data_IF_757865009628
#
_entry.id   IF_757865009628
#
_cell.length_a   1.000
_cell.length_b   1.000
_cell.length_c   1.000
_cell.angle_alpha   90.00
_cell.angle_beta   90.00
_cell.angle_gamma   90.00
#
_symmetry.space_group_name_H-M   'P 1'
#
loop_
_entity.id
_entity.type
_entity.pdbx_description
1 polymer ?
#
# COMPACT_ATOMS: atom_id res chain seq x y z
N UNK A 1 3.36 -26.53 23.83
CA UNK A 1 3.38 -25.23 23.76
C UNK A 1 3.45 -25.16 22.33
N UNK A 2 3.88 -26.55 21.26
CA UNK A 2 3.19 -26.31 20.34
C UNK A 2 4.43 -26.32 19.17
N UNK A 3 5.61 -25.93 19.58
CA UNK A 3 7.26 -25.35 18.82
C UNK A 3 7.30 -26.80 17.69
N UNK A 4 6.73 -27.73 18.19
CA UNK A 4 6.99 -29.09 16.88
C UNK A 4 5.96 -29.74 16.93
N UNK A 5 5.74 -30.41 16.03
CA UNK A 5 4.25 -31.34 15.79
C UNK A 5 4.74 -32.72 14.57
N UNK A 6 4.77 -34.16 15.64
CA UNK A 6 5.19 -35.07 14.95
C UNK A 6 5.76 -36.01 15.89
N UNK A 7 5.60 -37.21 15.77
CA UNK A 7 6.17 -38.73 16.72
C UNK A 7 7.46 -38.55 16.85
N UNK A 8 8.36 -38.06 15.62
CA UNK A 8 9.90 -38.11 15.71
C UNK A 8 10.34 -36.72 16.13
N UNK A 9 10.81 -36.32 17.36
CA UNK A 9 11.37 -35.00 17.30
C UNK A 9 12.80 -34.95 17.27
N UNK A 10 13.51 -34.37 16.67
CA UNK A 10 14.97 -34.19 16.73
C UNK A 10 15.40 -33.19 17.06
N UNK A 11 16.24 -33.57 18.15
CA UNK A 11 16.79 -32.99 19.46
C UNK A 11 18.75 -33.09 18.93
N UNK A 12 19.35 -31.80 18.78
CA UNK A 12 20.49 -31.41 18.55
C UNK A 12 21.20 -30.92 20.15
N UNK A 13 21.84 -31.54 20.53
CA UNK A 13 22.82 -31.00 21.68
C UNK A 13 24.00 -30.24 21.37
N UNK A 14 24.42 -29.36 22.46
CA UNK A 14 25.48 -28.13 22.12
C UNK A 14 26.54 -29.42 21.73
N UNK A 15 26.84 -30.28 22.59
CA UNK A 15 27.72 -31.21 22.09
C UNK A 15 27.67 -31.72 21.19
N UNK A 16 26.70 -32.30 20.13
CA UNK A 16 26.43 -32.71 18.51
C UNK A 16 26.69 -31.75 17.63
N UNK A 17 26.53 -30.78 18.19
CA UNK A 17 26.39 -29.24 17.22
C UNK A 17 28.02 -28.68 16.97
N UNK A 18 28.80 -28.79 18.13
CA UNK A 18 30.12 -28.78 17.96
C UNK A 18 30.69 -29.76 17.20
N UNK A 19 30.30 -30.94 16.86
CA UNK A 19 30.52 -32.36 15.80
C UNK A 19 30.32 -32.01 14.35
N UNK A 20 29.08 -31.34 14.66
CA UNK A 20 29.00 -31.10 13.19
C UNK A 20 29.16 -30.34 12.03
N UNK A 21 29.45 -30.27 11.17
CA UNK A 21 30.08 -29.65 9.98
C UNK A 21 28.63 -28.70 9.46
N UNK A 22 29.21 -27.89 8.70
CA UNK A 22 28.19 -26.20 8.53
C UNK A 22 27.54 -26.81 7.51
N UNK A 23 27.57 -28.12 6.79
CA UNK A 23 26.97 -28.70 5.75
C UNK A 23 25.53 -29.55 6.44
N UNK A 24 26.18 -30.46 7.27
CA UNK A 24 25.47 -31.14 8.01
C UNK A 24 24.50 -30.36 8.67
N UNK A 25 24.70 -29.44 8.96
CA UNK A 25 23.79 -28.36 10.35
C UNK A 25 22.78 -27.56 9.16
N UNK A 26 23.43 -26.72 7.77
CA UNK A 26 21.95 -26.88 7.02
C UNK A 26 21.19 -27.40 6.69
N UNK A 27 21.57 -29.14 6.70
CA UNK A 27 20.32 -29.81 6.14
C UNK A 27 19.63 -30.09 7.34
N UNK A 28 20.46 -30.36 8.10
CA UNK A 28 19.43 -30.62 9.85
C UNK A 28 18.16 -29.36 10.11
N UNK A 29 18.64 -28.39 9.53
CA UNK A 29 17.55 -27.39 9.55
C UNK A 29 16.43 -27.15 8.89
N UNK A 30 16.10 -27.75 7.87
CA UNK A 30 15.55 -27.90 6.67
C UNK A 30 14.38 -28.62 7.42
N UNK A 31 14.74 -29.44 8.31
CA UNK A 31 13.42 -30.37 8.71
C UNK A 31 13.04 -29.06 10.65
N UNK A 32 12.22 -29.58 11.45
CA UNK A 32 12.32 -28.75 12.79
C UNK A 32 12.90 -29.73 13.49
N UNK A 33 14.06 -28.78 14.57
CA UNK A 33 14.72 -29.51 15.23
C UNK A 33 14.68 -28.30 16.65
N UNK A 34 14.43 -29.15 17.48
CA UNK A 34 15.05 -28.76 18.79
C UNK A 34 16.51 -28.49 19.05
N UNK A 35 17.11 -27.45 19.23
CA UNK A 35 18.85 -27.25 19.88
C UNK A 35 18.15 -26.86 21.10
N UNK A 36 19.46 -28.13 22.09
CA UNK A 36 19.19 -27.90 23.44
C UNK A 36 20.96 -27.57 24.58
N UNK A 37 21.27 -27.11 25.51
CA UNK A 37 21.79 -26.78 25.75
C UNK A 37 22.94 -25.91 24.83
N UNK A 38 22.75 -25.19 24.20
CA UNK A 38 23.89 -24.47 23.36
C UNK A 38 24.52 -23.35 23.58
N UNK A 39 26.04 -23.56 23.36
CA UNK A 39 26.55 -22.20 23.49
C UNK A 39 26.16 -20.81 22.65
N UNK A 40 27.00 -19.48 23.16
CA UNK A 40 26.27 -17.94 21.85
C UNK A 40 26.73 -18.39 20.63
N UNK A 41 28.37 -19.19 20.66
CA UNK A 41 28.66 -19.18 19.07
C UNK A 41 27.82 -20.21 18.61
N UNK A 42 27.13 -21.35 19.33
CA UNK A 42 26.51 -22.05 18.27
C UNK A 42 24.70 -21.29 17.94
N UNK A 43 24.49 -20.64 18.72
CA UNK A 43 23.18 -19.70 18.42
C UNK A 43 23.60 -18.95 17.10
N UNK A 44 24.62 -18.28 16.74
CA UNK A 44 25.37 -17.68 15.68
C UNK A 44 25.24 -18.65 14.38
N UNK A 45 25.66 -20.16 14.43
CA UNK A 45 26.11 -21.00 13.64
C UNK A 45 24.54 -20.87 13.14
N UNK A 46 23.85 -21.68 14.13
CA UNK A 46 22.24 -21.92 13.68
C UNK A 46 21.33 -20.93 12.86
N UNK A 47 21.44 -19.35 13.30
CA UNK A 47 20.90 -17.90 12.80
C UNK A 47 21.40 -18.06 10.87
N UNK A 48 23.04 -18.53 11.07
CA UNK A 48 23.44 -18.55 10.02
C UNK A 48 23.41 -19.47 8.85
N UNK A 49 22.78 -20.81 9.32
CA UNK A 49 22.62 -21.52 8.62
C UNK A 49 21.20 -21.95 7.67
N UNK A 50 20.04 -21.17 8.82
CA UNK A 50 18.41 -20.51 8.68
C UNK A 50 18.90 -19.51 7.19
N UNK A 51 19.54 -18.67 7.47
CA UNK A 51 19.42 -17.40 6.61
C UNK A 51 20.00 -17.81 5.67
N UNK A 52 20.99 -19.11 5.16
CA UNK A 52 21.80 -19.43 4.06
C UNK A 52 20.58 -20.00 3.19
N UNK A 53 19.51 -20.56 3.41
CA UNK A 53 18.63 -21.29 3.05
C UNK A 53 17.31 -20.51 2.68
N UNK A 54 17.87 -18.98 2.63
CA UNK A 54 16.39 -18.23 2.29
C UNK A 54 15.51 -17.40 3.43
N UNK A 55 15.63 -17.71 4.79
CA UNK A 55 14.84 -18.22 5.97
C UNK A 55 14.58 -16.76 6.45
N UNK A 56 14.22 -15.83 6.73
CA UNK A 56 14.40 -14.66 7.57
C UNK A 56 14.06 -14.66 8.89
N UNK A 57 15.25 -15.08 9.69
CA UNK A 57 15.48 -15.57 10.83
C UNK A 57 15.08 -14.13 11.91
N UNK A 58 14.30 -14.62 12.78
CA UNK A 58 14.03 -13.55 14.57
C UNK A 58 14.96 -14.76 15.82
N UNK A 59 15.75 -13.74 16.43
CA UNK A 59 16.13 -14.37 17.69
C UNK A 59 15.40 -13.48 18.63
N UNK A 60 15.43 -14.34 19.75
CA UNK A 60 15.11 -13.67 21.13
C UNK A 60 16.30 -13.51 21.96
N UNK A 61 16.49 -13.01 23.12
CA UNK A 61 17.39 -12.96 23.97
C UNK A 61 17.05 -11.90 24.96
N UNK A 62 17.35 -12.56 26.00
CA UNK A 62 17.56 -11.91 27.50
C UNK A 62 19.04 -11.51 28.05
N UNK A 63 20.22 -11.83 27.82
CA UNK A 63 21.35 -12.22 28.52
C UNK A 63 22.64 -11.23 27.58
N UNK A 64 23.27 -10.74 27.96
CA UNK A 64 24.96 -10.48 27.52
C UNK A 64 25.12 -11.47 26.19
N UNK A 65 25.42 -12.60 26.71
CA UNK A 65 25.47 -13.65 25.38
C UNK A 65 24.32 -14.38 24.39
N UNK A 66 23.55 -13.36 24.23
CA UNK A 66 22.51 -13.22 23.13
C UNK A 66 22.85 -12.30 22.25
N UNK A 67 23.46 -11.03 22.70
CA UNK A 67 23.51 -10.10 21.73
C UNK A 67 24.46 -10.12 20.26
N UNK A 68 25.18 -11.56 20.26
CA UNK A 68 25.82 -11.64 18.97
C UNK A 68 25.08 -11.94 18.28
N UNK A 69 24.13 -13.27 18.82
CA UNK A 69 23.18 -13.46 17.71
C UNK A 69 21.51 -12.32 17.38
N UNK A 70 21.47 -11.69 18.46
CA UNK A 70 20.40 -10.59 18.43
C UNK A 70 20.74 -10.06 17.52
N UNK A 71 22.08 -9.42 17.04
CA UNK A 71 22.51 -8.76 16.07
C UNK A 71 22.99 -9.32 14.70
N UNK A 72 23.22 -10.49 14.53
CA UNK A 72 22.92 -11.35 13.01
C UNK A 72 21.21 -12.02 12.66
N UNK A 73 20.57 -12.15 13.14
CA UNK A 73 19.49 -12.38 12.83
C UNK A 73 19.11 -11.22 12.18
N UNK A 74 18.06 -11.43 11.36
CA UNK A 74 17.15 -10.35 10.74
C UNK A 74 16.64 -9.68 11.51
N UNK A 75 15.97 -10.09 12.70
CA UNK A 75 15.04 -9.31 13.56
C UNK A 75 15.50 -9.77 15.02
N UNK A 76 15.96 -9.14 15.67
CA UNK A 76 16.83 -9.16 17.22
C UNK A 76 15.74 -8.89 18.10
N UNK A 77 15.09 -9.49 19.00
CA UNK A 77 14.02 -9.23 19.86
C UNK A 77 14.52 -9.85 21.47
N UNK A 78 14.98 -8.69 22.14
CA UNK A 78 15.25 -8.44 23.53
C UNK A 78 13.65 -8.53 24.16
N UNK A 79 14.12 -9.12 25.52
CA UNK A 79 13.14 -9.05 26.77
C UNK A 79 12.81 -7.32 27.58
N UNK A 80 12.02 -7.14 27.45
CA UNK A 80 12.02 -5.52 28.01
C UNK A 80 12.33 -5.43 29.94
N UNK A 81 11.54 -6.61 30.34
CA UNK A 81 11.85 -6.20 31.85
C UNK A 81 12.47 -7.17 32.62
N UNK A 82 13.37 -8.12 32.00
CA UNK A 82 13.94 -9.07 32.10
C UNK A 82 15.55 -9.30 31.60
N UNK A 83 15.71 -8.52 30.29
CA UNK A 83 16.73 -8.37 29.42
C UNK A 83 17.49 -7.35 30.20
N UNK A 84 18.87 -7.54 29.84
CA UNK A 84 20.38 -6.73 30.09
C UNK A 84 20.43 -6.02 28.94
N UNK A 85 20.74 -4.70 29.39
CA UNK A 85 21.26 -3.23 28.52
C UNK A 85 21.23 -3.78 27.27
N UNK A 86 22.65 -4.78 27.21
CA UNK A 86 23.46 -5.36 26.00
C UNK A 86 22.65 -5.58 25.67
N UNK A 87 21.29 -6.99 25.73
CA UNK A 87 20.67 -7.19 25.10
C UNK A 87 19.73 -6.24 24.19
N UNK A 88 19.46 -5.48 24.95
CA UNK A 88 18.23 -4.58 24.49
C UNK A 88 19.09 -3.43 23.55
N UNK A 89 20.10 -3.23 23.97
CA UNK A 89 21.30 -2.08 22.20
C UNK A 89 21.55 -2.90 21.37
N UNK A 90 21.59 -4.47 21.32
CA UNK A 90 21.60 -5.35 20.54
C UNK A 90 20.40 -5.76 19.23
N UNK A 91 19.09 -5.50 20.08
CA UNK A 91 17.86 -6.06 19.26
C UNK A 91 17.06 -4.97 18.83
N UNK A 92 16.78 -5.21 17.93
CA UNK A 92 15.91 -4.33 16.74
C UNK A 92 14.33 -4.10 17.57
N UNK A 93 13.99 -4.80 18.12
CA UNK A 93 12.84 -4.72 18.78
C UNK A 93 12.90 -5.59 20.24
N UNK A 94 11.89 -4.53 21.04
CA UNK A 94 11.93 -4.72 23.01
C UNK A 94 10.54 -5.54 23.00
N UNK A 95 10.22 -6.20 23.89
CA UNK A 95 9.34 -6.48 24.09
C UNK A 95 8.47 -6.19 25.70
N UNK A 96 7.96 -5.41 25.67
CA UNK A 96 7.70 -4.74 27.14
C UNK A 96 7.22 -4.96 27.92
N UNK A 97 6.48 -6.48 27.45
CA UNK A 97 5.55 -7.04 28.44
C UNK A 97 6.15 -8.61 28.43
N UNK A 98 7.23 -8.65 28.15
CA UNK A 98 8.24 -9.95 28.05
C UNK A 98 7.39 -11.48 27.40
N UNK A 99 6.41 -11.06 26.85
CA UNK A 99 5.35 -12.00 26.05
C UNK A 99 5.76 -12.01 24.86
N UNK A 100 5.92 -13.65 24.26
CA UNK A 100 6.25 -14.01 23.18
C UNK A 100 5.20 -13.93 22.28
N UNK A 101 3.24 -14.37 22.56
CA UNK A 101 2.38 -13.86 22.21
C UNK A 101 2.46 -12.15 21.28
N UNK A 102 3.65 -11.08 21.89
CA UNK A 102 3.65 -9.89 21.28
C UNK A 102 4.33 -9.82 20.00
N UNK A 103 5.14 -11.15 19.67
CA UNK A 103 6.02 -11.11 18.48
C UNK A 103 5.20 -11.53 17.43
N UNK A 104 4.16 -12.45 18.04
CA UNK A 104 3.39 -13.00 16.77
C UNK A 104 2.06 -11.81 16.20
N UNK A 105 2.12 -10.55 17.29
CA UNK A 105 1.34 -9.45 17.16
C UNK A 105 1.82 -8.38 16.33
N UNK A 106 3.80 -8.33 16.78
CA UNK A 106 4.58 -7.61 16.05
C UNK A 106 4.74 -8.04 14.42
N UNK A 107 4.55 -9.10 14.02
CA UNK A 107 4.74 -9.66 12.66
C UNK A 107 3.80 -9.81 12.36
N UNK A 108 2.48 -9.99 12.82
CA UNK A 108 1.12 -9.15 12.07
C UNK A 108 0.83 -7.90 11.72
N UNK A 109 1.47 -7.34 12.38
CA UNK A 109 1.93 -5.11 12.13
C UNK A 109 2.51 -5.23 11.33
N UNK A 110 3.43 -5.85 10.92
CA UNK A 110 4.49 -6.25 10.25
C UNK A 110 4.18 -6.02 8.53
N UNK A 111 3.55 -7.38 8.81
CA UNK A 111 3.16 -7.49 7.60
C UNK A 111 2.28 -6.58 6.97
N UNK A 112 1.06 -5.75 7.59
CA UNK A 112 -0.07 -5.10 7.62
C UNK A 112 0.70 -3.44 7.14
N UNK A 113 1.71 -3.32 7.69
CA UNK A 113 2.52 -1.81 7.21
C UNK A 113 2.96 -2.55 5.64
N UNK A 114 3.60 -3.08 5.97
CA UNK A 114 3.99 -3.22 4.06
C UNK A 114 3.29 -3.56 2.96
N UNK A 115 1.65 -4.15 3.41
CA UNK A 115 0.55 -3.73 2.49
C UNK A 115 0.33 -2.47 2.57
N UNK A 116 0.06 -1.70 3.60
CA UNK A 116 -0.14 -0.34 3.80
C UNK A 116 0.65 0.59 2.72
N UNK A 117 1.81 0.29 2.74
CA UNK A 117 3.14 0.98 1.74
C UNK A 117 2.59 0.76 0.68
N UNK A 118 2.40 -0.13 0.12
CA UNK A 118 1.91 -0.82 -1.07
C UNK A 118 0.39 -0.15 -1.45
N UNK A 119 -0.47 -0.11 -0.54
CA UNK A 119 -2.18 0.67 -0.81
C UNK A 119 -1.48 2.02 -1.04
N UNK A 120 -0.77 2.78 -0.32
CA UNK A 120 0.09 4.35 -0.26
C UNK A 120 0.72 4.37 -1.67
N UNK A 121 1.32 3.72 -2.44
CA UNK A 121 1.97 3.45 -3.47
C UNK A 121 1.57 3.75 -4.53
N UNK A 122 -0.28 2.77 -4.19
CA UNK A 122 -0.87 2.36 -5.56
C UNK A 122 -1.92 3.62 -5.74
N UNK A 123 -2.30 4.21 -4.95
CA UNK A 123 -3.27 5.33 -4.11
C UNK A 123 -2.61 6.77 -5.27
N UNK A 124 -1.14 6.99 -4.91
CA UNK A 124 -0.43 7.75 -5.54
C UNK A 124 -0.15 7.38 -6.87
N UNK A 125 0.07 6.47 -7.42
CA UNK A 125 0.25 6.49 -8.98
C UNK A 125 -1.08 6.12 -9.76
N UNK A 126 -2.08 6.19 -9.03
CA UNK A 126 -3.62 6.28 -9.56
C UNK A 126 -3.37 7.75 -10.17
N UNK A 127 -2.97 8.50 -9.23
CA UNK A 127 -3.54 10.06 -9.68
C UNK A 127 -1.81 11.05 -10.89
N UNK A 128 -0.97 10.10 -10.86
CA UNK A 128 -0.36 10.52 -11.73
C UNK A 128 -0.60 10.49 -13.39
N UNK A 129 -2.01 9.74 -14.06
CA UNK A 129 -2.31 8.96 -14.98
C UNK A 129 -3.39 10.55 -15.33
N UNK A 130 -4.09 10.98 -14.34
CA UNK A 130 -5.19 12.12 -14.84
C UNK A 130 -4.29 13.40 -14.48
N UNK A 131 -3.60 13.11 -14.20
CA UNK A 131 -2.55 14.80 -14.83
C UNK A 131 -1.64 14.59 -15.37
N UNK A 132 -1.30 13.41 -16.58
CA UNK A 132 -0.57 13.53 -17.36
C UNK A 132 -1.30 13.48 -18.51
N UNK A 133 -2.69 13.26 -19.03
CA UNK A 133 -3.42 12.50 -19.67
C UNK A 133 -3.91 14.50 -20.48
N UNK A 134 -4.17 15.52 -19.35
CA UNK A 134 -4.46 16.90 -20.36
C UNK A 134 -3.43 17.46 -20.84
N UNK A 135 -1.97 17.23 -20.42
CA UNK A 135 -0.87 17.87 -21.29
C UNK A 135 -0.69 16.57 -22.64
N UNK A 136 -1.13 15.24 -22.39
CA UNK A 136 -0.67 14.91 -23.52
C UNK A 136 -2.18 14.47 -24.82
N UNK A 137 -3.35 15.09 -24.46
CA UNK A 137 -4.63 15.37 -25.19
C UNK A 137 -4.00 16.93 -25.44
N UNK A 138 -3.50 17.95 -24.87
CA UNK A 138 -3.09 19.39 -25.49
C UNK A 138 -2.11 19.57 -26.70
N UNK A 139 -0.68 18.49 -26.52
CA UNK A 139 0.09 18.14 -27.35
C UNK A 139 -0.34 17.74 -28.63
N UNK A 140 -0.97 16.12 -28.80
CA UNK A 140 -1.69 15.93 -30.02
C UNK A 140 -2.64 16.32 -30.20
N UNK A 141 -3.55 17.33 -29.94
CA UNK A 141 -4.16 18.28 -30.32
C UNK A 141 -3.75 19.59 -30.98
N UNK A 142 -2.52 19.91 -30.66
CA UNK A 142 -1.08 21.27 -31.20
C UNK A 142 -1.84 22.45 -30.32
N UNK A 143 -2.36 22.02 -29.34
CA UNK A 143 -2.72 22.88 -28.31
C UNK A 143 -4.26 23.76 -28.85
N UNK A 144 -5.32 22.75 -29.39
CA UNK A 144 -6.47 23.02 -29.69
C UNK A 144 -7.51 22.46 -28.67
N UNK A 145 -6.91 21.76 -27.51
CA UNK A 145 -7.90 21.35 -26.23
C UNK A 145 -6.64 22.10 -25.53
N UNK A 146 -7.33 23.17 -24.35
CA UNK A 146 -6.51 23.55 -24.07
C UNK A 146 -5.93 22.23 -22.00
N UNK A 147 -5.22 22.73 -22.12
CA UNK A 147 -4.70 21.95 -20.78
C UNK A 147 -5.75 22.13 -19.33
N UNK A 148 -6.15 20.99 -18.98
CA UNK A 148 -7.24 20.82 -18.59
C UNK A 148 -7.03 20.77 -16.70
N UNK A 149 -5.49 20.47 -16.61
CA UNK A 149 -4.72 20.37 -15.77
C UNK A 149 -3.03 21.36 -15.32
N UNK A 150 -3.18 21.89 -15.06
CA UNK A 150 -1.37 22.94 -15.46
C UNK A 150 -0.94 22.54 -13.97
N UNK A 151 0.46 22.52 -14.20
CA UNK A 151 1.10 22.25 -13.21
C UNK A 151 0.77 22.62 -11.72
N UNK A 152 0.36 24.27 -11.65
CA UNK A 152 -0.55 24.25 -10.02
C UNK A 152 -1.58 23.18 -9.57
N UNK A 153 -2.40 23.05 -10.76
CA UNK A 153 -3.38 22.11 -9.98
C UNK A 153 -2.92 20.70 -9.62
N UNK A 154 -1.60 20.23 -10.86
CA UNK A 154 -1.07 18.85 -9.92
C UNK A 154 -0.14 18.86 -9.26
N UNK A 155 0.30 20.33 -8.57
CA UNK A 155 1.19 20.23 -6.79
C UNK A 155 0.17 20.69 -6.08
N UNK A 156 -1.48 21.23 -6.46
CA UNK A 156 -2.50 21.65 -5.87
C UNK A 156 -3.21 19.77 -5.02
N UNK A 157 -2.95 19.06 -6.15
CA UNK A 157 -3.27 17.46 -5.93
C UNK A 157 -2.22 17.08 -5.14
N UNK A 158 -1.74 16.82 -5.82
CA UNK A 158 -0.44 15.82 -4.84
C UNK A 158 0.10 16.60 -3.33
N UNK A 159 0.28 17.72 -3.46
CA UNK A 159 0.81 17.89 -1.89
C UNK A 159 -0.18 19.01 -1.63
N UNK A 160 -1.65 19.07 -1.65
CA UNK A 160 -2.79 19.73 -1.05
C UNK A 160 -3.66 18.33 -0.87
N UNK A 161 -4.29 17.71 -1.66
CA UNK A 161 -5.36 17.06 -1.37
C UNK A 161 -4.70 15.52 -1.47
N UNK A 162 -3.99 15.18 -1.70
CA UNK A 162 -3.82 13.83 -1.89
C UNK A 162 -2.71 13.01 -0.48
N UNK A 163 -2.22 14.31 0.33
CA UNK A 163 -1.16 13.69 1.19
C UNK A 163 -2.22 13.10 2.18
N UNK A 164 -2.69 13.54 3.05
CA UNK A 164 -3.44 12.97 4.25
C UNK A 164 -4.37 12.25 4.12
N UNK A 165 -5.32 11.97 2.89
CA UNK A 165 -5.67 10.68 2.57
C UNK A 165 -4.69 9.63 2.35
N UNK A 166 -3.81 9.72 1.72
CA UNK A 166 -2.60 8.97 1.51
C UNK A 166 -1.92 8.13 2.69
N UNK A 167 -1.88 9.18 3.72
CA UNK A 167 -1.07 8.88 5.20
C UNK A 167 -1.72 7.85 5.93
N UNK A 168 -3.08 8.16 5.57
CA UNK A 168 -4.59 7.81 6.03
C UNK A 168 -4.87 6.10 5.84
N UNK A 169 -4.11 6.02 4.76
CA UNK A 169 -3.60 4.41 4.36
C UNK A 169 -2.99 3.15 4.95
N UNK A 170 -1.88 4.28 5.47
CA UNK A 170 -0.42 3.81 6.50
C UNK A 170 -1.07 3.50 7.84
N UNK A 171 -2.05 3.97 7.96
CA UNK A 171 -2.63 3.28 9.68
C UNK A 171 -3.90 2.29 9.55
N UNK A 172 -4.07 1.81 8.58
CA UNK A 172 -4.95 0.70 8.27
C UNK A 172 -4.95 -0.56 8.70
N UNK A 173 -5.73 -0.77 9.84
CA UNK A 173 -5.50 -2.25 10.32
C UNK A 173 -5.32 -3.61 9.43
N UNK A 174 -4.49 -4.91 10.04
CA UNK A 174 -3.97 -5.61 9.31
C UNK A 174 -5.31 -6.47 8.77
N UNK A 175 -5.54 -7.00 7.70
CA UNK A 175 -6.24 -7.56 6.82
C UNK A 175 -6.56 -9.11 7.32
N UNK A 176 -8.02 -9.16 7.69
CA UNK A 176 -8.00 -10.63 8.12
C UNK A 176 -7.60 -12.26 7.50
N UNK A 177 -6.78 -12.79 7.97
CA UNK A 177 -6.09 -13.54 7.20
C UNK A 177 -4.69 -13.57 6.92
N UNK A 178 -4.38 -12.22 7.21
CA UNK A 178 -2.78 -12.14 6.89
C UNK A 178 -1.86 -12.65 7.37
N UNK A 179 -1.86 -13.51 8.84
CA UNK A 179 -1.20 -14.56 9.45
C UNK A 179 -1.28 -15.88 8.70
N UNK A 180 -2.51 -16.06 7.82
CA UNK A 180 -2.78 -17.56 7.21
C UNK A 180 -1.69 -17.61 5.47
N UNK A 181 -1.22 -16.59 5.00
CA UNK A 181 -0.38 -16.51 3.86
C UNK A 181 0.58 -16.59 4.10
N UNK A 182 1.09 -17.64 3.37
CA UNK A 182 2.77 -17.67 3.86
C UNK A 182 3.96 -16.00 3.39
N UNK A 183 5.08 -16.52 3.77
CA UNK A 183 5.71 -15.40 4.07
C UNK A 183 6.23 -14.74 2.93
N UNK A 184 6.54 -13.78 2.79
CA UNK A 184 7.22 -12.66 1.36
C UNK A 184 8.54 -13.42 1.29
N UNK A 185 8.33 -13.21 -0.13
CA UNK A 185 10.09 -13.96 -0.27
C UNK A 185 11.36 -12.62 -0.82
N UNK A 186 12.49 -12.75 -0.19
CA UNK A 186 13.53 -11.77 -0.07
C UNK A 186 13.50 -10.80 -1.30
N UNK A 187 13.19 -11.77 -2.32
CA UNK A 187 13.09 -11.03 -4.12
C UNK A 187 11.62 -10.34 -4.09
N UNK A 188 10.91 -10.48 -3.66
CA UNK A 188 9.59 -9.45 -3.62
C UNK A 188 9.57 -8.06 -3.87
N UNK A 189 9.65 -7.69 -4.43
CA UNK A 189 9.44 -5.65 -4.88
C UNK A 189 8.07 -5.60 -4.66
N UNK A 190 8.00 -4.29 -3.61
CA UNK A 190 6.83 -3.62 -3.04
C UNK A 190 6.13 -3.18 -4.39
N UNK A 191 7.10 -2.94 -5.58
CA UNK A 191 6.22 -1.98 -7.11
C UNK A 191 5.78 -3.31 -7.90
N UNK A 192 5.18 -3.89 -8.43
CA UNK A 192 5.32 -4.75 -9.00
C UNK A 192 4.38 -4.60 -10.56
N UNK A 193 4.92 -5.74 -11.04
CA UNK A 193 4.16 -5.35 -12.51
C UNK A 193 2.64 -5.06 -12.60
N UNK A 194 2.25 -6.01 -11.11
CA UNK A 194 0.61 -6.05 -11.64
C UNK A 194 0.00 -4.81 -10.93
N UNK A 195 0.97 -3.97 -10.17
CA UNK A 195 0.17 -2.94 -9.20
C UNK A 195 0.40 -1.87 -10.45
N UNK A 196 1.47 -1.80 -11.00
CA UNK A 196 1.65 -0.65 -12.15
C UNK A 196 0.41 -0.94 -13.21
N UNK A 197 0.17 -1.86 -13.71
CA UNK A 197 -1.00 -2.35 -14.43
C UNK A 197 -2.31 -1.61 -13.95
N UNK A 198 -2.53 -1.94 -12.56
CA UNK A 198 -3.64 -1.49 -12.37
C UNK A 198 -3.60 -0.33 -11.84
N UNK A 199 -3.06 0.64 -11.76
CA UNK A 199 -2.78 2.07 -11.21
C UNK A 199 -3.22 3.24 -12.99
N UNK A 200 -1.88 2.55 -14.20
CA UNK A 200 -1.69 3.05 -15.08
C UNK A 200 -3.16 2.74 -15.76
N UNK A 201 -3.32 1.33 -16.05
CA UNK A 201 -3.94 0.70 -16.93
C UNK A 201 -5.49 0.41 -16.73
N UNK A 202 -5.57 0.84 -15.48
CA UNK A 202 -7.15 0.12 -15.08
C UNK A 202 -7.92 1.33 -14.47
N UNK A 203 -7.04 1.39 -13.17
CA UNK A 203 -7.56 3.15 -12.52
C UNK A 203 -7.63 4.60 -13.13
N UNK A 204 -6.33 4.57 -13.86
CA UNK A 204 -5.65 6.18 -13.73
C UNK A 204 -6.95 6.47 -15.04
N UNK A 205 -7.07 5.55 -15.88
CA UNK A 205 -7.70 5.97 -16.90
C UNK A 205 -9.26 6.50 -16.96
N UNK A 206 -9.54 5.52 -15.57
CA UNK A 206 -11.06 6.53 -15.60
C UNK A 206 -11.09 7.75 -14.55
N UNK A 207 -9.64 7.90 -13.77
CA UNK A 207 -9.55 9.31 -13.57
C UNK A 207 -9.54 10.11 -14.12
N UNK A 208 -8.75 9.95 -15.45
CA UNK A 208 -8.61 10.90 -16.45
C UNK A 208 -10.22 10.99 -17.11
N UNK A 209 -10.73 10.23 -17.50
CA UNK A 209 -11.97 9.82 -18.02
C UNK A 209 -13.13 11.28 -16.87
N UNK A 210 -12.76 10.93 -15.65
CA UNK A 210 -13.23 12.14 -14.49
C UNK A 210 -13.42 13.78 -15.40
N UNK A 211 -11.90 13.86 -15.12
CA UNK A 211 -11.30 14.65 -15.18
C UNK A 211 -11.71 15.42 -16.25
N UNK A 212 -10.82 14.73 -17.74
CA UNK A 212 -11.32 15.91 -18.93
C UNK A 212 -13.02 15.71 -19.41
N UNK A 213 -13.80 14.66 -18.44
CA UNK A 213 -15.06 15.00 -18.75
C UNK A 213 -15.91 16.44 -18.10
N UNK A 214 -14.89 16.63 -17.35
CA UNK A 214 -15.72 17.47 -15.77
C UNK A 214 -15.26 18.90 -16.52
N UNK A 215 -13.97 18.68 -17.30
CA UNK A 215 -13.84 19.92 -18.02
C UNK A 215 -14.77 20.06 -19.39
N UNK A 216 -15.16 19.14 -20.02
CA UNK A 216 -15.36 19.49 -21.15
C UNK A 216 -17.19 19.75 -21.09
N UNK A 217 -17.79 19.52 -20.17
CA UNK A 217 -18.96 19.44 -19.56
C UNK A 217 -19.36 20.53 -19.00
N UNK A 218 -18.15 21.31 -18.28
CA UNK A 218 -18.08 22.59 -18.13
C UNK A 218 -18.45 23.38 -19.52
N UNK A 219 -17.59 23.30 -20.29
CA UNK A 219 -17.62 23.98 -21.39
C UNK A 219 -18.81 23.75 -22.33
N UNK A 220 -19.34 22.48 -22.00
CA UNK A 220 -20.37 22.01 -22.93
C UNK A 220 -21.99 22.79 -22.73
N UNK A 221 -22.07 22.94 -21.39
CA UNK A 221 -23.21 23.84 -20.17
C UNK A 221 -22.89 25.09 -20.52
N UNK A 222 -22.03 25.65 -20.61
CA UNK A 222 -21.24 27.58 -20.85
C UNK A 222 -21.01 27.83 -22.19
N UNK A 223 -21.86 27.21 -23.61
CA UNK A 223 -22.13 27.83 -24.62
C UNK A 223 -21.27 27.62 -25.54
N UNK A 224 -19.97 26.30 -25.39
CA UNK A 224 -19.93 25.33 -26.50
C UNK A 224 -20.41 24.07 -26.71
N UNK A 225 -21.64 23.96 -26.40
CA UNK A 225 -21.91 22.70 -26.74
C UNK A 225 -21.28 21.70 -28.17
N UNK A 226 -20.80 20.23 -27.59
CA UNK A 226 -20.49 19.12 -28.55
C UNK A 226 -19.36 19.87 -29.40
N UNK A 227 -19.09 21.06 -28.99
CA UNK A 227 -17.51 21.17 -29.28
C UNK A 227 -15.95 20.71 -28.66
N UNK A 228 -15.33 19.87 -29.59
CA UNK A 228 -14.25 19.27 -28.74
C UNK A 228 -12.64 20.13 -29.23
N UNK A 229 -12.53 21.12 -29.65
CA UNK A 229 -11.29 21.65 -30.00
C UNK A 229 -11.61 22.94 -30.45
N UNK A 230 -10.49 23.59 -30.42
CA UNK A 230 -11.15 25.05 -30.35
C UNK A 230 -11.64 25.98 -29.20
N UNK A 231 -11.01 25.36 -28.06
CA UNK A 231 -11.73 25.89 -26.30
C UNK A 231 -10.94 26.99 -26.69
N UNK A 232 -11.58 28.18 -25.69
CA UNK A 232 -10.98 29.33 -24.92
C UNK A 232 -9.89 28.52 -24.33
N UNK A 233 -8.66 29.38 -24.15
CA UNK A 233 -7.44 28.70 -23.71
C UNK A 233 -7.19 29.56 -22.45
N UNK A 234 -8.58 30.75 -21.44
CA UNK A 234 -8.11 31.60 -20.92
C UNK A 234 -9.26 32.20 -20.50
N UNK A 235 -9.62 32.98 -19.31
CA UNK A 235 -10.60 33.80 -19.02
C UNK A 235 -11.37 32.78 -18.17
N UNK A 236 -12.44 33.44 -17.52
CA UNK A 236 -13.63 32.72 -16.35
C UNK A 236 -13.95 31.44 -16.59
N UNK A 237 -14.61 31.19 -18.24
CA UNK A 237 -15.05 29.94 -18.50
C UNK A 237 -13.80 28.43 -18.02
N UNK A 238 -12.66 29.34 -18.72
CA UNK A 238 -11.57 28.32 -19.02
C UNK A 238 -11.03 28.21 -17.17
N UNK A 239 -10.94 28.82 -16.34
CA UNK A 239 -10.68 28.67 -15.02
C UNK A 239 -11.51 27.73 -14.02
N UNK A 240 -12.62 28.15 -14.75
CA UNK A 240 -13.96 27.19 -13.93
C UNK A 240 -13.99 25.83 -14.60
N UNK A 241 -13.32 25.65 -15.70
CA UNK A 241 -13.45 24.26 -16.49
C UNK A 241 -11.71 23.65 -15.94
N UNK A 242 -11.32 24.17 -15.39
CA UNK A 242 -10.24 23.54 -14.87
C UNK A 242 -10.35 23.54 -12.85
N UNK A 243 -11.25 24.06 -12.90
CA UNK A 243 -11.55 23.95 -11.20
C UNK A 243 -12.42 22.66 -11.25
N UNK A 244 -13.51 22.65 -12.41
CA UNK A 244 -14.09 21.49 -12.74
C UNK A 244 -13.01 20.33 -12.62
N UNK A 245 -12.18 20.30 -13.37
CA UNK A 245 -11.29 19.15 -13.63
C UNK A 245 -10.38 18.70 -12.18
N UNK A 246 -10.27 19.41 -11.90
CA UNK A 246 -9.48 19.48 -10.51
C UNK A 246 -10.64 18.56 -9.38
N UNK A 247 -11.87 19.51 -9.82
CA UNK A 247 -12.97 19.00 -8.52
C UNK A 247 -12.97 17.46 -8.67
N UNK A 248 -12.97 17.01 -10.04
CA UNK A 248 -13.55 15.53 -10.81
C UNK A 248 -12.48 14.72 -9.94
N UNK A 249 -10.68 14.77 -10.27
CA UNK A 249 -10.05 14.13 -9.74
C UNK A 249 -10.06 13.71 -8.14
N UNK A 250 -10.32 15.14 -7.62
CA UNK A 250 -10.68 14.92 -5.81
C UNK A 250 -11.68 13.83 -5.88
N UNK A 251 -12.68 14.17 -6.28
CA UNK A 251 -13.72 13.18 -6.16
C UNK A 251 -13.68 11.49 -6.39
N UNK A 252 -12.88 11.53 -7.69
CA UNK A 252 -12.56 10.17 -7.84
C UNK A 252 -11.63 9.45 -6.91
N UNK A 253 -10.67 10.31 -6.12
CA UNK A 253 -9.35 9.76 -5.05
C UNK A 253 -10.60 9.85 -4.06
N UNK A 254 -11.66 10.38 -3.83
CA UNK A 254 -12.21 9.73 -2.61
C UNK A 254 -13.14 8.09 -2.36
N UNK A 255 -13.20 7.55 -3.99
CA UNK A 255 -13.40 6.88 -4.21
C UNK A 255 -12.34 5.67 -4.18
N UNK A 256 -11.28 6.20 -4.78
CA UNK A 256 -9.60 5.17 -5.12
C UNK A 256 -9.75 4.90 -3.27
N UNK A 257 -9.75 5.98 -2.22
CA UNK A 257 -9.06 5.91 -1.05
C UNK A 257 -9.98 4.86 -0.67
N UNK A 258 -11.10 4.47 -0.62
CA UNK A 258 -11.85 3.55 -0.29
C UNK A 258 -11.65 1.88 -0.75
N UNK A 259 -11.06 2.10 -2.18
CA UNK A 259 -10.63 1.16 -3.15
C UNK A 259 -9.17 0.43 -2.30
N UNK A 260 -8.36 1.33 -1.65
CA UNK A 260 -7.13 1.04 -1.63
C UNK A 260 -7.03 0.23 0.25
N UNK A 261 -7.74 0.35 0.40
CA UNK A 261 -8.32 -0.12 2.00
C UNK A 261 -7.99 -1.27 2.38
N UNK A 262 -8.04 -2.11 0.93
CA UNK A 262 -7.35 -3.90 0.55
C UNK A 262 -7.15 -4.10 -0.58
N UNK A 263 -5.98 -5.08 -0.33
CA UNK A 263 -5.45 -5.67 -1.83
C UNK A 263 -6.61 -6.73 -2.65
N UNK A 264 -7.55 -7.71 -1.57
CA UNK A 264 -7.64 -8.64 -1.74
C UNK A 264 -9.67 -8.39 -2.03
N UNK A 265 -9.98 -8.02 -1.21
CA UNK A 265 -11.63 -7.46 -0.73
C UNK A 265 -12.05 -6.22 -1.66
N UNK A 266 -13.01 -6.43 -1.94
CA UNK A 266 -13.75 -5.33 -2.62
C UNK A 266 -14.51 -4.53 -1.96
N UNK A 267 -14.32 -3.20 -1.95
CA UNK A 267 -14.69 -1.88 -0.94
C UNK A 267 -16.29 -2.39 -0.41
N UNK A 268 -17.14 -3.09 -0.99
CA UNK A 268 -18.37 -3.10 -0.58
C UNK A 268 -18.76 -4.28 0.25
N UNK A 269 -16.95 -5.08 0.77
CA UNK A 269 -16.79 -5.76 1.56
C UNK A 269 -15.81 -5.29 3.01
N UNK A 270 -15.75 -4.10 2.82
CA UNK A 270 -14.40 -3.71 3.52
C UNK A 270 -15.47 -2.71 4.54
N UNK A 271 -15.61 -2.97 5.85
CA UNK A 271 -15.90 -2.21 6.90
C UNK A 271 -15.77 -0.61 6.89
N UNK A 272 -16.80 0.60 6.81
CA UNK A 272 -16.45 1.87 6.39
C UNK A 272 -16.20 2.25 7.65
N UNK A 273 -15.65 1.90 8.53
CA UNK A 273 -15.71 2.85 10.23
C UNK A 273 -13.99 2.27 10.63
N UNK A 274 -13.48 1.23 10.15
CA UNK A 274 -12.02 0.18 11.01
C UNK A 274 -11.45 1.38 11.06
N UNK A 275 -10.80 2.13 9.96
CA UNK A 275 -10.23 3.30 9.86
C UNK A 275 -10.64 4.86 10.22
N UNK A 276 -10.74 5.28 11.15
CA UNK A 276 -11.01 6.94 11.07
C UNK A 276 -10.39 7.93 10.38
N UNK A 277 -8.95 8.12 10.31
CA UNK A 277 -8.10 8.55 9.59
C UNK A 277 -8.33 8.79 7.74
N UNK A 278 -9.43 7.71 7.57
CA UNK A 278 -9.94 8.07 6.17
C UNK A 278 -11.07 8.67 6.18
N UNK A 279 -11.91 8.73 7.15
CA UNK A 279 -12.66 10.55 7.15
C UNK A 279 -12.11 11.54 7.66
N UNK A 280 -10.75 12.24 7.93
CA UNK A 280 -9.86 12.70 8.21
C UNK A 280 -9.34 12.90 6.80
N UNK A 281 -9.07 11.77 6.25
CA UNK A 281 -8.42 13.03 4.49
C UNK A 281 -9.31 13.19 3.80
N UNK A 282 -10.40 12.84 3.91
CA UNK A 282 -11.97 12.96 2.97
C UNK A 282 -12.64 14.10 3.59
N UNK A 283 -12.17 14.26 4.74
CA UNK A 283 -12.57 16.04 4.95
C UNK A 283 -11.77 16.78 4.84
N UNK A 284 -10.50 16.43 4.75
CA UNK A 284 -9.20 17.35 4.49
C UNK A 284 -9.75 17.95 3.11
N UNK A 285 -9.37 16.59 1.76
CA UNK A 285 -10.04 17.23 0.45
C UNK A 285 -11.22 17.89 0.24
N UNK A 286 -11.70 17.56 0.91
CA UNK A 286 -12.98 18.00 0.47
C UNK A 286 -12.98 19.87 0.82
N UNK A 287 -12.30 20.19 2.05
CA UNK A 287 -12.53 21.56 2.20
C UNK A 287 -11.23 22.07 1.58
N UNK A 288 -10.07 22.05 0.79
CA UNK A 288 -9.15 21.73 0.13
C UNK A 288 -9.63 22.34 -1.62
N UNK A 289 -10.63 21.24 -1.51
CA UNK A 289 -11.47 21.53 -2.62
C UNK A 289 -12.19 22.63 -3.08
N UNK A 290 -12.85 23.05 -2.20
CA UNK A 290 -13.88 23.88 -1.88
C UNK A 290 -13.11 25.42 -1.53
N UNK A 291 -11.93 25.35 -1.01
CA UNK A 291 -10.94 26.41 -0.86
C UNK A 291 -10.63 26.84 -2.35
N UNK A 292 -10.41 25.75 -3.08
CA UNK A 292 -9.32 26.12 -4.72
C UNK A 292 -10.14 26.16 -5.06
N UNK A 293 -11.68 26.26 -4.90
CA UNK A 293 -13.36 26.47 -6.14
C UNK A 293 -13.79 28.21 -5.51
N UNK A 294 -13.66 28.31 -4.51
CA UNK A 294 -14.65 29.39 -3.64
C UNK A 294 -13.76 30.38 -2.47
N UNK A 295 -12.16 29.80 -2.71
CA UNK A 295 -11.54 31.05 -2.13
C UNK A 295 -10.78 32.17 -2.43
N UNK A 296 -10.75 33.87 -3.60
CA UNK A 296 -10.17 34.25 -4.01
C UNK A 296 -8.79 34.46 -4.28
N UNK A 297 -8.41 34.26 -2.88
CA UNK A 297 -6.92 34.03 -3.21
C UNK A 297 -6.21 32.61 -3.61
N UNK A 298 -7.08 31.70 -2.96
CA UNK A 298 -6.71 30.30 -3.84
C UNK A 298 -7.04 30.03 -5.24
N UNK A 299 -8.19 31.20 -5.50
CA UNK A 299 -8.51 30.96 -7.08
C UNK A 299 -7.28 31.34 -8.00
N UNK A 300 -7.09 32.82 -7.39
CA UNK A 300 -5.68 33.39 -8.06
C UNK A 300 -3.92 32.80 -8.15
N UNK A 301 -3.58 32.20 -6.92
CA UNK A 301 -2.52 31.36 -6.50
C UNK A 301 -2.83 30.30 -7.59
N UNK A 302 -3.38 29.76 -7.65
CA UNK A 302 -3.71 28.05 -8.50
C UNK A 302 -4.21 28.24 -9.83
N UNK A 303 -4.94 29.02 -10.29
CA UNK A 303 -5.60 29.66 -11.32
C UNK A 303 -6.56 28.69 -11.80
N UNK A 304 -7.07 28.83 -10.77
CA UNK A 304 -9.10 27.52 -11.23
C UNK A 304 -9.89 29.41 -11.00
N UNK A 305 -11.45 28.58 -10.76
CA UNK A 305 -12.14 29.81 -10.60
C UNK A 305 -13.52 28.99 -10.40
N UNK A 306 -14.94 29.88 -9.94
CA UNK A 306 -15.76 29.25 -9.63
C UNK A 306 -16.52 28.51 -10.05
N UNK A 307 -17.46 28.12 -9.80
CA UNK A 307 -18.83 27.09 -10.41
C UNK A 307 -20.03 26.90 -9.38
N UNK A 308 -21.32 26.98 -10.33
CA UNK A 308 -22.41 26.67 -9.52
C UNK A 308 -22.51 25.69 -8.66
N UNK A 309 -23.33 25.67 -7.85
CA UNK A 309 -23.32 24.25 -6.69
C UNK A 309 -23.86 23.27 -7.29
N UNK A 310 -24.88 23.57 -8.77
CA UNK A 310 -25.33 22.27 -8.99
C UNK A 310 -24.24 21.36 -9.76
N UNK A 311 -23.31 22.23 -10.30
CA UNK A 311 -22.08 21.22 -10.88
C UNK A 311 -21.38 20.00 -10.08
N UNK A 312 -21.79 20.19 -8.64
CA UNK A 312 -21.34 19.11 -7.75
C UNK A 312 -21.67 17.83 -7.52
N UNK A 313 -23.17 18.08 -8.18
CA UNK A 313 -23.50 16.39 -8.46
C UNK A 313 -23.10 15.87 -9.68
N UNK A 314 -22.41 16.29 -10.60
CA UNK A 314 -21.27 15.78 -11.85
C UNK A 314 -20.43 14.90 -11.09
N UNK A 315 -19.93 15.53 -10.09
CA UNK A 315 -18.36 14.85 -9.53
C UNK A 315 -19.09 13.65 -8.58
N UNK A 316 -20.30 13.97 -7.51
CA UNK A 316 -20.65 12.51 -6.81
C UNK A 316 -20.95 11.21 -7.71
N UNK A 317 -21.10 11.39 -9.15
CA UNK A 317 -20.66 10.35 -10.18
C UNK A 317 -19.73 9.56 -10.04
N UNK A 318 -18.50 10.34 -10.05
CA UNK A 318 -17.10 9.81 -9.80
C UNK A 318 -16.49 8.85 -8.74
N UNK A 319 -16.95 9.58 -7.81
CA UNK A 319 -17.08 8.43 -6.53
C UNK A 319 -17.06 7.24 -6.44
N UNK A 320 -18.27 6.57 -7.08
CA UNK A 320 -18.40 4.94 -6.86
C UNK A 320 -17.53 4.20 -8.15
N UNK A 321 -17.09 5.14 -9.09
CA UNK A 321 -16.55 4.78 -10.16
C UNK A 321 -15.43 3.89 -10.17
N UNK A 322 -14.16 4.36 -9.30
CA UNK A 322 -12.85 3.53 -9.22
C UNK A 322 -13.75 2.34 -8.37
N UNK A 323 -14.27 2.52 -7.35
CA UNK A 323 -14.70 1.10 -6.63
C UNK A 323 -15.52 0.13 -7.29
N UNK A 324 -16.20 0.13 -8.08
CA UNK A 324 -16.27 -0.70 -8.94
C UNK A 324 -15.81 -1.34 -10.24
N UNK A 325 -14.82 -0.34 -11.07
CA UNK A 325 -13.71 -0.26 -11.87
C UNK A 325 -12.72 -1.97 -10.74
N UNK A 326 -12.36 -1.67 -10.13
CA UNK A 326 -11.31 -2.35 -9.08
C UNK A 326 -12.06 -3.49 -8.62
N UNK A 327 -13.55 -3.63 -8.03
CA UNK A 327 -14.12 -4.65 -7.64
C UNK A 327 -13.75 -5.74 -8.85
N UNK A 328 -14.28 -5.31 -10.10
CA UNK A 328 -14.10 -6.42 -10.96
C UNK A 328 -13.07 -6.62 -11.16
N UNK A 329 -11.93 -6.07 -10.96
CA UNK A 329 -10.35 -6.17 -11.53
C UNK A 329 -9.83 -7.24 -10.27
N UNK A 330 -10.22 -7.15 -9.00
CA UNK A 330 -10.11 -8.11 -7.50
C UNK A 330 -10.91 -9.69 -7.91
N UNK A 331 -11.66 -9.22 -8.29
CA UNK A 331 -12.99 -10.53 -8.94
C UNK A 331 -12.03 -11.41 -10.09
N UNK A 332 -11.36 -10.79 -11.13
CA UNK A 332 -10.95 -11.79 -11.84
C UNK A 332 -9.73 -12.42 -11.15
N UNK A 333 -8.82 -11.61 -10.74
CA UNK A 333 -7.49 -11.63 -9.86
C UNK A 333 -7.75 -12.72 -8.84
N UNK A 334 -8.63 -12.65 -7.85
CA UNK A 334 -8.70 -13.77 -6.88
C UNK A 334 -9.27 -14.97 -7.88
N UNK A 335 -9.57 -15.05 -9.04
CA UNK A 335 -9.94 -16.00 -10.01
C UNK A 335 -8.91 -16.72 -10.42
N UNK A 336 -8.08 -16.17 -10.72
CA UNK A 336 -6.74 -16.29 -11.75
C UNK A 336 -6.26 -17.05 -10.77
N UNK A 337 -6.06 -16.31 -9.36
CA UNK A 337 -4.92 -17.17 -8.16
C UNK A 337 -5.61 -18.18 -7.94
N UNK A 338 -6.76 -18.65 -7.56
CA UNK A 338 -7.78 -19.57 -7.12
C UNK A 338 -7.02 -20.98 -8.47
N UNK A 339 -7.64 -20.33 -9.72
CA UNK A 339 -7.39 -21.44 -10.88
C UNK A 339 -6.31 -21.83 -10.71
N UNK A 340 -4.49 -20.98 -10.34
CA UNK A 340 -3.50 -21.29 -10.06
C UNK A 340 -3.05 -22.36 -8.99
N UNK A 341 -3.74 -21.82 -8.08
CA UNK A 341 -3.63 -23.02 -6.86
C UNK A 341 -4.37 -24.51 -6.84
N UNK A 342 -5.42 -24.75 -7.94
CA UNK A 342 -6.29 -25.88 -7.86
C UNK A 342 -5.06 -26.39 -9.15
N UNK A 343 -4.33 -25.94 -10.27
CA UNK A 343 -3.90 -26.80 -11.03
C UNK A 343 -2.44 -27.16 -10.00
N UNK A 344 -1.65 -26.62 -9.40
CA UNK A 344 -0.44 -26.83 -8.32
C UNK A 344 -1.21 -28.05 -7.43
N UNK A 345 -2.22 -28.04 -7.10
CA UNK A 345 -2.12 -28.89 -6.11
C UNK A 345 -2.73 -30.23 -6.83
N UNK A 346 -3.46 -30.40 -8.26
CA UNK A 346 -3.19 -31.30 -9.03
C UNK A 346 -2.10 -32.04 -9.83
N UNK A 347 -1.02 -31.11 -10.13
CA UNK A 347 0.33 -31.47 -9.82
C UNK A 347 1.37 -32.40 -9.02
N UNK A 348 1.05 -32.02 -8.06
CA UNK A 348 1.41 -32.35 -6.71
C UNK A 348 0.94 -34.39 -6.50
N UNK A 349 -0.11 -34.77 -7.18
CA UNK A 349 -0.44 -35.86 -6.84
C UNK A 349 -0.24 -37.08 -7.78
N UNK A 350 0.79 -36.19 -9.01
CA UNK A 350 0.85 -37.23 -10.05
C UNK A 350 2.59 -37.36 -9.85
#
# INVERSE_FOLDING_TARGET
IGIVSGENLRIITGAELENMTDDSLIEAVKEQVIFARVAPEHKLRVVSALQSQGNVVAVTGDGVNDAPALKKADIGVAMGLSGSDVAKEAADMILLDDNFSSIVNAIEEGRAVYENIKHFTTYVFTSNTPEAVPFIVNSFTAGRVPIALNVMHVLAIDLGTDIVPALSLGVEPPEPGTMDRPPRKLTDHLITKELLIRAYLVLGPVQSLAAMSAFYFYYWTNGYAGQWINLPASGPIYRSATAMAVAAVVFSQIGNLFTMRSSTRSVFKTPLFTNPMIWVGIATELLLVLAIVYVPFMQDFIGTGPFEAKYWLFHLLWVPSLPLVDSIWKAVQNRKEKQKLAQSAKGEVL
#
